data_IF_609585382641
#
_entry.id   IF_609585382641
#
_cell.length_a   1.000
_cell.length_b   1.000
_cell.length_c   1.000
_cell.angle_alpha   90.00
_cell.angle_beta   90.00
_cell.angle_gamma   90.00
#
_symmetry.space_group_name_H-M   'P 1'
#
loop_
_entity.id
_entity.type
_entity.pdbx_description
1 polymer ?
#
# COMPACT_ATOMS: atom_id res chain seq x y z
N UNK A 1 22.35 -33.24 -10.58
CA UNK A 1 23.87 -33.84 -9.73
C UNK A 1 22.97 -33.73 -8.32
N UNK A 2 23.45 -34.39 -7.19
CA UNK A 2 23.23 -34.03 -5.99
C UNK A 2 21.53 -34.94 -5.90
N UNK A 3 20.95 -35.59 -5.16
CA UNK A 3 21.18 -36.30 -4.25
C UNK A 3 21.39 -36.56 -2.67
N UNK A 4 20.94 -37.28 -1.97
CA UNK A 4 20.75 -37.20 -0.51
C UNK A 4 19.63 -35.98 0.62
N UNK A 5 18.98 -36.74 1.26
CA UNK A 5 19.47 -37.69 2.64
C UNK A 5 17.75 -37.66 3.29
N UNK A 6 18.04 -39.71 3.23
CA UNK A 6 17.46 -39.82 4.38
C UNK A 6 16.37 -39.31 5.48
N UNK A 7 15.32 -40.33 6.11
CA UNK A 7 15.18 -41.60 6.62
C UNK A 7 14.39 -42.05 6.98
N UNK A 8 13.87 -43.54 6.97
CA UNK A 8 12.91 -44.72 7.97
C UNK A 8 11.64 -44.59 7.74
N UNK A 9 10.88 -45.93 7.92
CA UNK A 9 11.67 -47.02 8.73
C UNK A 9 10.30 -47.72 8.96
N UNK A 10 10.33 -49.03 8.58
CA UNK A 10 9.29 -50.05 8.79
C UNK A 10 10.30 -51.56 8.43
N UNK A 11 10.61 -52.42 9.85
CA UNK A 11 11.10 -53.61 9.41
C UNK A 11 9.87 -54.07 10.09
N UNK A 12 9.54 -55.26 9.45
CA UNK A 12 8.94 -56.08 9.57
C UNK A 12 9.32 -57.60 10.09
N UNK A 13 9.76 -57.96 11.26
CA UNK A 13 9.92 -59.25 11.71
C UNK A 13 9.00 -60.27 10.92
N UNK A 14 9.24 -61.43 11.17
CA UNK A 14 8.55 -63.05 11.00
C UNK A 14 9.66 -63.66 11.30
N UNK A 15 10.10 -63.90 12.68
CA UNK A 15 10.90 -64.82 13.05
C UNK A 15 10.50 -66.19 12.49
N UNK A 16 11.45 -67.25 11.97
CA UNK A 16 11.10 -69.05 11.91
C UNK A 16 10.99 -69.24 13.22
N UNK A 17 10.24 -70.35 13.22
CA UNK A 17 9.89 -71.25 14.24
C UNK A 17 10.56 -72.89 14.35
N UNK A 18 11.66 -72.89 14.90
CA UNK A 18 12.38 -74.28 14.84
C UNK A 18 11.68 -75.59 15.05
N UNK A 19 13.24 -76.38 14.90
CA UNK A 19 12.24 -78.45 14.65
C UNK A 19 11.82 -78.13 16.17
N UNK A 20 11.35 -79.39 16.80
CA UNK A 20 10.87 -80.08 18.07
C UNK A 20 11.91 -81.09 18.08
N UNK A 21 12.73 -80.57 19.00
CA UNK A 21 13.23 -81.79 19.98
C UNK A 21 13.85 -80.94 21.54
N UNK A 22 13.44 -82.29 22.37
CA UNK A 22 13.49 -82.06 24.03
C UNK A 22 14.74 -82.83 24.62
N UNK A 23 15.82 -82.02 25.01
CA UNK A 23 16.65 -82.66 25.46
C UNK A 23 17.76 -81.18 26.32
N UNK A 24 17.80 -81.51 26.99
CA UNK A 24 18.64 -82.57 27.96
C UNK A 24 19.11 -82.56 29.56
N UNK A 25 19.43 -83.18 30.70
CA UNK A 25 20.29 -83.12 31.83
C UNK A 25 19.81 -82.39 32.96
N UNK A 26 20.08 -82.51 33.93
CA UNK A 26 21.02 -83.47 34.94
C UNK A 26 20.13 -84.11 36.08
N UNK A 27 20.30 -85.15 36.78
CA UNK A 27 21.54 -86.09 36.20
C UNK A 27 22.25 -87.15 37.23
N UNK A 28 22.92 -88.00 37.39
CA UNK A 28 23.00 -89.45 38.21
C UNK A 28 22.60 -89.95 39.19
N UNK A 29 23.22 -91.19 39.12
CA UNK A 29 24.51 -91.90 39.19
C UNK A 29 23.77 -93.54 39.15
N UNK A 30 25.06 -94.03 37.68
CA UNK A 30 25.54 -95.71 37.53
C UNK A 30 26.05 -96.27 38.92
N UNK A 31 26.22 -97.46 38.58
CA UNK A 31 26.51 -98.55 37.45
C UNK A 31 25.89 -99.48 37.25
N UNK A 32 26.32 -100.11 36.29
CA UNK A 32 26.26 -101.71 35.98
C UNK A 32 27.07 -102.87 35.77
N UNK A 33 27.20 -104.27 35.92
CA UNK A 33 28.24 -104.71 35.66
C UNK A 33 27.70 -106.34 35.43
N UNK A 34 27.78 -106.98 34.40
CA UNK A 34 28.03 -108.41 33.86
C UNK A 34 28.76 -108.36 32.85
N UNK A 35 29.96 -109.47 33.28
CA UNK A 35 29.78 -110.65 32.78
C UNK A 35 30.59 -111.94 33.22
N UNK A 36 29.84 -113.04 33.35
CA UNK A 36 29.94 -114.58 32.56
C UNK A 36 31.93 -115.24 32.88
N UNK A 37 30.94 -116.51 32.95
CA UNK A 37 32.75 -117.45 32.35
C UNK A 37 33.25 -118.44 33.77
N UNK A 38 33.14 -119.42 33.73
CA UNK A 38 34.63 -120.67 34.04
C UNK A 38 35.17 -120.78 35.31
N UNK A 39 34.71 -122.02 35.60
CA UNK A 39 36.27 -123.25 35.57
C UNK A 39 35.90 -123.84 36.90
N UNK A 40 36.01 -125.44 36.56
CA UNK A 40 36.73 -126.33 37.42
C UNK A 40 36.39 -127.18 38.68
N UNK A 41 36.19 -127.99 39.07
CA UNK A 41 36.81 -128.82 39.78
C UNK A 41 38.11 -129.31 40.17
N UNK A 42 38.53 -129.25 40.69
CA UNK A 42 39.67 -130.84 41.28
C UNK A 42 39.77 -131.46 42.25
N UNK A 43 39.93 -132.46 42.88
CA UNK A 43 40.63 -133.02 43.74
C UNK A 43 39.57 -134.12 44.76
N UNK A 44 39.68 -135.49 44.79
CA UNK A 44 40.60 -136.22 44.64
C UNK A 44 41.44 -135.89 45.78
N UNK A 45 42.16 -136.68 46.63
CA UNK A 45 42.27 -138.27 46.69
C UNK A 45 42.67 -139.31 47.59
N UNK A 46 42.39 -140.57 47.49
CA UNK A 46 43.47 -141.40 47.95
C UNK A 46 42.80 -141.69 49.64
N UNK A 47 43.15 -143.53 50.40
CA UNK A 47 43.97 -144.47 49.86
C UNK A 47 42.81 -145.99 50.10
N UNK A 48 43.27 -146.72 49.94
CA UNK A 48 42.97 -148.34 50.48
C UNK A 48 41.57 -149.32 50.50
N UNK A 49 41.76 -149.77 49.56
CA UNK A 49 42.18 -151.46 49.10
C UNK A 49 42.57 -152.34 49.57
N UNK A 50 42.01 -153.46 49.38
CA UNK A 50 42.44 -154.51 49.51
C UNK A 50 41.37 -155.53 50.58
N UNK A 51 41.33 -156.94 50.27
CA UNK A 51 42.04 -157.91 48.90
C UNK A 51 41.36 -159.05 48.78
N UNK A 52 41.17 -159.50 47.48
CA UNK A 52 40.69 -160.96 46.87
C UNK A 52 39.93 -161.71 48.17
N UNK A 53 39.20 -163.16 47.40
CA UNK A 53 39.81 -164.02 46.17
C UNK A 53 38.37 -164.75 46.15
N UNK A 54 38.29 -165.60 44.73
CA UNK A 54 37.74 -166.78 43.82
C UNK A 54 37.12 -167.36 44.80
N UNK A 55 36.23 -168.23 44.04
CA UNK A 55 36.09 -168.49 42.31
C UNK A 55 35.05 -169.93 42.10
N UNK A 56 34.00 -169.57 41.61
CA UNK A 56 33.54 -170.60 40.37
C UNK A 56 33.38 -172.23 40.70
N UNK A 57 31.91 -172.63 40.79
CA UNK A 57 31.21 -173.53 40.26
C UNK A 57 31.22 -175.04 40.88
N UNK A 58 31.10 -176.33 40.24
CA UNK A 58 30.17 -177.38 40.92
C UNK A 58 30.27 -179.05 40.67
N UNK A 59 29.12 -179.60 41.21
CA UNK A 59 29.78 -181.20 40.94
C UNK A 59 28.96 -181.19 41.98
N UNK A 60 27.54 -182.12 41.97
CA UNK A 60 27.24 -183.86 41.67
C UNK A 60 28.03 -185.05 42.20
N UNK A 61 27.53 -185.44 43.09
CA UNK A 61 27.20 -186.45 42.74
C UNK A 61 28.19 -188.03 43.41
N UNK A 62 28.19 -188.99 43.95
CA UNK A 62 27.93 -190.26 43.34
C UNK A 62 27.30 -191.21 44.01
N UNK A 63 26.56 -192.54 43.83
CA UNK A 63 26.33 -193.77 44.25
C UNK A 63 27.74 -194.80 44.49
N UNK A 64 27.73 -195.53 44.63
CA UNK A 64 27.41 -196.57 44.73
C UNK A 64 28.05 -198.25 46.05
N UNK A 65 27.34 -199.58 45.66
CA UNK A 65 28.27 -200.24 45.56
C UNK A 65 28.16 -201.41 47.04
N UNK A 66 26.97 -202.23 47.29
CA UNK A 66 27.47 -203.92 46.78
C UNK A 66 27.60 -203.96 47.87
N UNK A 67 27.19 -206.01 47.65
CA UNK A 67 27.74 -207.19 47.99
C UNK A 67 28.54 -207.65 49.43
N UNK A 68 28.06 -208.71 50.00
CA UNK A 68 28.87 -209.52 50.06
C UNK A 68 29.31 -209.78 52.03
N UNK A 69 29.53 -210.87 52.76
CA UNK A 69 28.75 -211.92 53.43
C UNK A 69 29.01 -212.25 54.68
N UNK A 70 28.50 -213.24 55.59
CA UNK A 70 28.71 -214.45 55.80
C UNK A 70 28.06 -215.11 56.91
N UNK A 71 27.84 -216.33 56.41
CA UNK A 71 27.81 -217.87 57.63
C UNK A 71 27.52 -217.78 59.15
N UNK A 72 26.28 -218.18 59.58
CA UNK A 72 26.10 -219.76 59.90
C UNK A 72 27.27 -220.23 60.96
N UNK A 73 26.55 -221.07 61.78
CA UNK A 73 26.15 -221.85 62.33
C UNK A 73 26.45 -222.82 63.55
N UNK A 74 25.42 -223.12 64.21
CA UNK A 74 25.25 -224.43 65.25
C UNK A 74 26.25 -225.09 66.04
N UNK A 75 26.39 -225.72 66.96
CA UNK A 75 25.58 -226.59 67.58
C UNK A 75 25.19 -227.70 68.69
N UNK A 76 24.00 -227.75 69.33
CA UNK A 76 23.63 -228.77 70.17
C UNK A 76 24.57 -228.73 72.25
N UNK A 77 23.69 -228.79 73.27
CA UNK A 77 22.97 -229.83 73.74
C UNK A 77 24.81 -231.03 74.09
N UNK A 78 24.36 -231.32 75.29
CA UNK A 78 23.50 -231.69 76.72
C UNK A 78 23.98 -231.61 78.03
N UNK A 79 24.09 -230.05 78.08
CA UNK A 79 24.59 -229.39 79.49
C UNK A 79 23.47 -228.75 79.94
N UNK A 80 22.14 -228.05 79.12
CA UNK A 80 21.55 -226.90 79.79
C UNK A 80 21.14 -226.32 80.43
N UNK A 81 20.19 -227.29 80.96
CA UNK A 81 20.19 -227.10 82.76
C UNK A 81 20.27 -226.36 83.36
N UNK A 82 21.61 -226.21 83.96
CA UNK A 82 22.59 -225.58 84.85
C UNK A 82 22.77 -224.44 84.49
N UNK A 83 23.17 -223.81 83.54
CA UNK A 83 23.64 -222.36 82.93
C UNK A 83 22.67 -221.36 82.09
N UNK A 84 21.29 -222.24 82.13
CA UNK A 84 20.21 -220.88 81.76
C UNK A 84 20.18 -219.88 83.08
N UNK A 85 19.70 -220.24 84.55
CA UNK A 85 19.59 -220.25 85.22
C UNK A 85 20.30 -218.78 86.23
N UNK A 86 22.02 -218.73 85.66
CA UNK A 86 23.10 -217.55 85.79
C UNK A 86 22.90 -216.54 84.86
N UNK A 87 22.74 -217.06 83.68
CA UNK A 87 22.44 -216.10 82.95
C UNK A 87 21.14 -215.00 82.41
N UNK A 88 20.01 -215.70 83.04
CA UNK A 88 19.09 -215.16 83.76
C UNK A 88 19.13 -213.57 84.13
N UNK A 89 19.94 -214.16 85.57
CA UNK A 89 20.25 -213.13 86.58
C UNK A 89 20.94 -211.97 86.12
N UNK A 90 22.10 -212.03 85.25
CA UNK A 90 22.97 -211.27 84.51
C UNK A 90 22.72 -210.46 83.30
N UNK A 91 21.30 -210.74 82.97
CA UNK A 91 20.46 -210.01 82.01
C UNK A 91 19.72 -208.66 82.57
N UNK A 92 18.86 -209.30 84.02
CA UNK A 92 18.46 -208.25 84.48
C UNK A 92 19.21 -207.15 85.34
N UNK A 93 20.59 -207.47 85.44
CA UNK A 93 21.66 -206.26 86.51
C UNK A 93 21.90 -205.69 85.40
N UNK A 94 22.26 -205.92 83.82
CA UNK A 94 23.01 -205.22 82.73
C UNK A 94 22.16 -204.27 82.16
N UNK A 95 20.78 -204.86 82.36
CA UNK A 95 19.27 -203.99 81.89
C UNK A 95 18.97 -202.35 82.52
N UNK A 96 19.30 -202.29 84.01
CA UNK A 96 19.01 -201.44 85.19
C UNK A 96 20.15 -200.42 85.06
N UNK A 97 21.44 -201.04 84.94
CA UNK A 97 22.70 -200.14 84.31
C UNK A 97 22.65 -198.96 83.19
N UNK A 98 22.12 -199.69 82.15
CA UNK A 98 21.42 -198.89 80.77
C UNK A 98 20.49 -197.70 81.41
N UNK A 99 18.98 -198.09 81.50
CA UNK A 99 18.70 -197.24 81.88
C UNK A 99 18.74 -196.01 82.94
N UNK A 100 19.87 -196.40 83.63
CA UNK A 100 20.23 -195.64 84.39
C UNK A 100 21.40 -193.74 83.63
N UNK A 101 22.23 -194.46 82.55
CA UNK A 101 22.99 -193.98 81.56
C UNK A 101 21.90 -193.06 80.98
N UNK A 102 21.48 -193.93 80.36
CA UNK A 102 20.11 -192.74 79.55
C UNK A 102 19.39 -191.84 80.11
N UNK A 103 18.81 -191.63 81.57
CA UNK A 103 18.56 -190.88 82.37
C UNK A 103 19.45 -189.86 82.69
N UNK A 104 20.85 -190.09 82.48
CA UNK A 104 21.96 -189.48 82.63
C UNK A 104 22.01 -188.36 81.53
N UNK A 105 22.26 -188.96 80.77
CA UNK A 105 22.43 -188.49 79.23
C UNK A 105 20.98 -187.30 78.40
N UNK A 106 20.22 -187.71 78.69
CA UNK A 106 19.05 -186.93 78.62
C UNK A 106 18.59 -185.44 79.79
N UNK A 107 19.37 -185.91 81.19
CA UNK A 107 19.33 -184.61 82.08
C UNK A 107 20.75 -183.51 81.29
N UNK A 108 21.70 -184.57 80.82
CA UNK A 108 22.57 -183.20 79.91
C UNK A 108 22.35 -182.74 79.35
N UNK A 109 21.16 -183.17 78.12
CA UNK A 109 20.46 -182.40 76.86
C UNK A 109 19.83 -181.48 77.70
N UNK A 110 18.90 -181.54 78.67
CA UNK A 110 17.80 -181.06 78.81
C UNK A 110 18.47 -179.79 79.70
N UNK A 111 20.01 -180.02 80.21
CA UNK A 111 20.90 -178.64 80.89
C UNK A 111 21.31 -177.61 79.48
N UNK A 112 21.68 -178.62 79.01
CA UNK A 112 22.22 -177.98 77.35
C UNK A 112 21.13 -177.22 76.89
N UNK A 113 20.20 -177.69 76.30
CA UNK A 113 18.80 -176.53 75.73
C UNK A 113 18.31 -176.08 76.79
N UNK A 114 18.32 -175.80 78.45
CA UNK A 114 17.98 -174.53 78.42
C UNK A 114 19.05 -173.70 78.92
N UNK A 115 20.60 -173.84 78.59
CA UNK A 115 21.89 -173.39 78.43
C UNK A 115 21.71 -172.40 77.14
N UNK A 116 21.05 -173.05 76.40
CA UNK A 116 20.58 -172.38 74.47
C UNK A 116 19.86 -171.68 74.87
N UNK A 117 18.34 -171.87 75.18
CA UNK A 117 17.57 -171.18 75.34
C UNK A 117 17.79 -169.79 76.07
N UNK A 118 18.47 -170.01 77.26
CA UNK A 118 19.05 -168.89 78.23
C UNK A 118 20.04 -167.91 77.06
N UNK A 119 20.89 -168.58 76.32
CA UNK A 119 21.70 -167.68 75.24
C UNK A 119 21.01 -166.88 74.08
N UNK A 120 19.89 -168.21 73.85
CA UNK A 120 18.94 -167.26 72.60
C UNK A 120 17.96 -166.26 73.19
N UNK A 121 17.51 -166.18 74.07
CA UNK A 121 16.59 -165.36 75.31
C UNK A 121 17.49 -164.29 75.12
N UNK A 122 19.08 -164.34 75.90
CA UNK A 122 19.90 -163.20 76.06
C UNK A 122 20.10 -162.43 74.98
N UNK A 123 20.70 -162.70 73.62
CA UNK A 123 21.07 -162.77 72.48
C UNK A 123 19.86 -162.19 72.10
N UNK A 124 18.44 -162.57 71.98
CA UNK A 124 17.15 -161.30 71.63
C UNK A 124 16.89 -160.71 72.45
N UNK A 125 17.62 -160.27 74.13
CA UNK A 125 17.26 -158.85 74.77
C UNK A 125 18.40 -158.39 74.46
N UNK A 126 19.17 -158.28 73.82
CA UNK A 126 20.55 -158.14 73.46
C UNK A 126 19.76 -157.10 72.01
N UNK A 127 19.48 -157.86 71.41
CA UNK A 127 19.03 -157.03 69.71
C UNK A 127 17.88 -156.35 70.14
N UNK A 128 17.22 -156.89 70.72
CA UNK A 128 15.53 -155.45 70.86
C UNK A 128 16.13 -154.42 71.92
N UNK A 129 17.41 -154.24 73.00
CA UNK A 129 18.24 -153.74 73.29
C UNK A 129 18.77 -152.31 72.09
N UNK A 130 19.60 -153.57 71.53
CA UNK A 130 20.70 -152.40 70.29
C UNK A 130 19.21 -151.39 69.64
N UNK A 131 18.41 -152.29 69.03
CA UNK A 131 17.47 -152.26 68.19
C UNK A 131 16.59 -150.29 69.10
N UNK A 132 16.63 -150.44 70.31
CA UNK A 132 15.71 -149.96 71.59
C UNK A 132 16.76 -148.27 71.41
N UNK A 133 18.15 -149.06 71.27
CA UNK A 133 19.47 -147.63 71.16
C UNK A 133 19.69 -147.45 70.15
N UNK A 134 19.18 -147.70 68.84
CA UNK A 134 19.14 -147.54 67.50
C UNK A 134 17.93 -146.55 67.41
N UNK A 135 16.80 -147.20 67.60
CA UNK A 135 15.63 -145.88 67.50
C UNK A 135 15.62 -144.12 68.70
N UNK A 136 16.55 -144.64 69.36
CA UNK A 136 16.98 -143.65 70.91
C UNK A 136 17.88 -142.90 70.00
N UNK A 137 18.68 -143.39 69.11
CA UNK A 137 19.91 -142.42 68.73
C UNK A 137 19.70 -141.95 67.15
N UNK A 138 18.11 -142.30 66.79
CA UNK A 138 17.76 -142.00 65.69
C UNK A 138 16.59 -140.72 65.66
N UNK A 139 15.48 -141.15 66.88
CA UNK A 139 15.00 -140.29 67.92
C UNK A 139 15.16 -138.82 67.94
N UNK A 140 16.67 -139.18 68.93
CA UNK A 140 17.65 -138.25 69.59
C UNK A 140 17.70 -137.45 67.96
N UNK A 141 18.83 -137.33 67.01
CA UNK A 141 19.33 -137.30 65.70
C UNK A 141 17.83 -136.49 65.05
N UNK A 142 16.72 -136.80 65.25
CA UNK A 142 15.36 -136.44 64.79
C UNK A 142 15.20 -134.92 65.71
N UNK A 143 15.40 -134.71 66.71
CA UNK A 143 15.12 -134.36 68.03
C UNK A 143 16.22 -133.13 67.39
N UNK A 144 17.04 -133.17 67.27
CA UNK A 144 18.29 -132.61 66.79
C UNK A 144 18.13 -132.07 65.39
N UNK A 145 17.79 -132.16 64.34
CA UNK A 145 17.39 -131.95 62.83
C UNK A 145 15.83 -130.95 63.43
N UNK A 146 14.90 -131.12 64.40
CA UNK A 146 13.81 -130.41 64.39
C UNK A 146 14.24 -129.72 65.21
N UNK A 147 15.33 -129.41 66.10
CA UNK A 147 16.11 -128.06 66.82
C UNK A 147 16.75 -127.34 65.89
N UNK A 148 17.33 -127.61 65.21
CA UNK A 148 18.14 -126.98 64.26
C UNK A 148 17.03 -126.25 62.99
N UNK A 149 16.24 -126.99 62.81
CA UNK A 149 15.28 -126.09 61.78
C UNK A 149 14.12 -125.43 62.47
N UNK A 150 13.71 -125.88 63.78
CA UNK A 150 13.06 -124.58 64.83
C UNK A 150 14.50 -123.36 64.83
N UNK A 151 15.61 -123.85 65.47
CA UNK A 151 16.37 -122.48 65.46
C UNK A 151 15.89 -121.83 63.81
N UNK A 152 16.43 -122.41 62.65
CA UNK A 152 16.38 -121.69 60.97
C UNK A 152 15.47 -121.15 61.52
N UNK A 153 13.83 -121.86 61.46
CA UNK A 153 12.68 -121.05 61.50
C UNK A 153 12.53 -119.82 62.32
N UNK A 154 13.40 -119.78 63.63
CA UNK A 154 13.01 -118.58 64.56
C UNK A 154 14.69 -117.46 64.20
N UNK A 155 15.21 -117.91 63.40
CA UNK A 155 16.31 -117.00 62.38
C UNK A 155 15.38 -116.21 61.58
N UNK A 156 15.09 -116.85 60.73
CA UNK A 156 13.88 -116.30 59.60
C UNK A 156 12.63 -115.53 60.33
N UNK A 157 12.35 -115.99 61.32
CA UNK A 157 11.17 -115.03 61.44
C UNK A 157 11.66 -113.88 61.96
N UNK A 158 12.60 -113.86 62.81
CA UNK A 158 13.23 -112.44 63.52
C UNK A 158 13.86 -111.62 62.13
N UNK A 159 14.89 -112.37 61.22
CA UNK A 159 14.91 -111.66 60.25
C UNK A 159 13.65 -110.98 59.48
N UNK A 160 12.27 -111.92 59.05
CA UNK A 160 11.18 -111.20 58.68
C UNK A 160 10.65 -109.95 59.48
N UNK A 161 10.47 -110.00 60.83
CA UNK A 161 10.07 -109.23 61.81
C UNK A 161 10.91 -107.91 61.57
N UNK A 162 12.45 -108.21 61.68
CA UNK A 162 13.31 -106.83 61.40
C UNK A 162 12.81 -106.23 59.63
N UNK A 163 12.53 -107.01 58.79
CA UNK A 163 12.63 -106.32 57.35
C UNK A 163 11.23 -105.85 57.63
N UNK A 164 9.91 -106.21 58.01
CA UNK A 164 8.73 -105.95 58.18
C UNK A 164 8.99 -104.35 58.79
N UNK A 165 9.26 -104.82 60.60
CA UNK A 165 9.43 -103.39 61.02
C UNK A 165 10.51 -102.60 60.36
N UNK A 166 11.07 -102.78 59.34
CA UNK A 166 12.04 -101.33 58.57
C UNK A 166 11.36 -101.31 57.78
N UNK A 167 10.83 -101.66 56.86
CA UNK A 167 9.67 -101.64 55.94
C UNK A 167 8.59 -100.83 55.91
N UNK A 168 7.98 -100.69 57.17
CA UNK A 168 7.12 -99.74 57.95
C UNK A 168 7.19 -98.45 58.06
N UNK A 169 8.19 -98.37 58.53
CA UNK A 169 9.25 -97.16 59.27
C UNK A 169 9.55 -96.47 57.90
N UNK A 170 9.77 -97.42 56.88
CA UNK A 170 9.91 -96.23 55.62
C UNK A 170 8.89 -96.24 55.31
N UNK A 171 7.78 -96.84 55.45
CA UNK A 171 6.41 -96.61 54.65
C UNK A 171 5.48 -95.55 55.85
N UNK A 172 6.32 -95.30 56.74
CA UNK A 172 5.70 -94.24 57.33
C UNK A 172 6.36 -92.90 57.61
N UNK A 173 7.75 -93.17 57.37
CA UNK A 173 8.53 -91.79 56.64
C UNK A 173 7.99 -91.38 55.29
N UNK A 174 7.95 -92.53 54.38
CA UNK A 174 7.22 -92.15 52.93
C UNK A 174 6.26 -91.52 53.09
N UNK A 175 4.89 -91.69 54.02
CA UNK A 175 3.61 -90.91 54.27
C UNK A 175 3.76 -89.88 54.68
N UNK A 176 5.00 -89.58 55.30
CA UNK A 176 4.77 -88.11 56.14
C UNK A 176 5.59 -87.23 55.27
N UNK A 177 6.53 -87.68 54.37
CA UNK A 177 7.34 -86.98 53.07
C UNK A 177 6.11 -86.75 52.41
N UNK A 178 5.20 -87.95 51.58
CA UNK A 178 4.11 -87.15 50.81
C UNK A 178 2.93 -86.37 51.53
N UNK A 179 3.20 -86.56 52.53
CA UNK A 179 2.18 -85.27 53.20
C UNK A 179 2.48 -83.89 53.67
N UNK A 180 4.38 -84.05 53.78
CA UNK A 180 4.74 -82.16 53.27
C UNK A 180 4.05 -81.76 51.74
N UNK A 181 4.85 -82.59 51.06
CA UNK A 181 5.09 -82.54 49.43
C UNK A 181 3.50 -82.34 49.16
N UNK A 182 2.44 -82.89 49.85
CA UNK A 182 1.04 -81.83 49.39
C UNK A 182 0.79 -81.00 50.39
N UNK A 183 1.19 -80.79 50.81
CA UNK A 183 1.23 -78.89 52.17
C UNK A 183 1.50 -78.65 50.90
N UNK A 184 2.97 -78.12 50.54
CA UNK A 184 4.12 -77.45 49.90
C UNK A 184 2.95 -77.32 48.51
N UNK A 185 2.69 -78.23 47.70
CA UNK A 185 1.85 -78.24 47.01
C UNK A 185 0.46 -77.20 46.94
N UNK A 186 -0.51 -77.55 47.81
CA UNK A 186 -1.69 -77.06 48.41
C UNK A 186 -1.44 -75.28 48.49
N UNK A 187 0.19 -75.20 49.58
CA UNK A 187 0.42 -73.87 49.26
C UNK A 187 0.75 -73.09 48.33
N UNK A 188 1.72 -73.70 46.84
CA UNK A 188 2.11 -73.65 45.57
C UNK A 188 0.59 -73.30 44.74
N UNK A 189 -0.20 -73.66 45.39
CA UNK A 189 -1.28 -73.70 44.13
C UNK A 189 -2.12 -72.57 44.80
N UNK A 190 -2.24 -72.03 45.77
CA UNK A 190 -2.88 -71.01 46.52
C UNK A 190 -1.89 -70.00 46.22
N UNK A 191 -0.86 -69.92 46.80
CA UNK A 191 0.14 -68.72 45.63
C UNK A 191 0.05 -68.56 44.40
N UNK A 192 -0.24 -69.75 43.30
CA UNK A 192 -0.33 -69.19 42.14
C UNK A 192 -1.74 -68.79 41.86
N UNK A 193 -2.55 -69.23 42.43
CA UNK A 193 -4.35 -68.59 42.57
C UNK A 193 -4.40 -67.17 42.92
N UNK A 194 -3.35 -66.81 43.83
CA UNK A 194 -3.31 -65.10 44.20
C UNK A 194 -2.44 -64.47 43.02
N UNK A 195 -1.05 -64.82 42.79
CA UNK A 195 -0.54 -64.57 41.59
C UNK A 195 -1.75 -63.89 40.32
N UNK A 196 -2.41 -65.13 39.81
CA UNK A 196 -3.24 -64.93 38.49
C UNK A 196 -4.31 -64.04 39.02
N UNK A 197 -4.47 -63.69 39.93
CA UNK A 197 -5.48 -62.69 40.75
C UNK A 197 -5.14 -61.45 40.47
N UNK A 198 -3.79 -61.99 40.83
CA UNK A 198 -2.74 -60.05 40.54
C UNK A 198 -2.61 -59.90 39.51
N UNK A 199 -2.13 -60.95 38.48
CA UNK A 199 -1.99 -60.64 37.15
C UNK A 199 -2.94 -60.37 36.15
N UNK A 200 -4.13 -60.83 36.44
CA UNK A 200 -5.47 -60.01 35.74
C UNK A 200 -6.24 -58.75 36.36
N UNK A 201 -5.98 -58.71 37.63
CA UNK A 201 -5.68 -57.35 38.20
C UNK A 201 -5.12 -56.11 37.71
N UNK A 202 -3.70 -56.26 37.42
CA UNK A 202 -3.01 -55.59 36.79
C UNK A 202 -3.17 -55.29 34.89
N UNK A 203 -3.25 -56.25 34.76
CA UNK A 203 -3.93 -56.10 32.88
C UNK A 203 -5.44 -55.17 33.14
N UNK A 204 -6.52 -55.62 33.82
CA UNK A 204 -7.37 -54.59 34.10
C UNK A 204 -7.26 -53.13 34.31
N UNK A 205 -6.26 -52.98 34.71
CA UNK A 205 -5.25 -51.53 35.14
C UNK A 205 -4.71 -51.19 33.96
N UNK A 206 -4.22 -51.91 33.84
CA UNK A 206 -3.33 -51.31 32.05
C UNK A 206 -4.45 -50.93 31.13
N UNK A 207 -5.79 -52.03 30.58
CA UNK A 207 -6.79 -51.71 30.47
C UNK A 207 -7.10 -50.45 30.19
N UNK A 208 -7.75 -49.96 31.40
CA UNK A 208 -8.30 -48.61 31.82
C UNK A 208 -7.22 -47.47 32.05
N UNK A 209 -5.72 -47.42 32.02
CA UNK A 209 -4.83 -46.61 31.70
C UNK A 209 -4.62 -46.16 30.09
N UNK A 210 -4.74 -47.45 29.65
CA UNK A 210 -4.85 -47.04 27.97
C UNK A 210 -5.94 -46.57 27.41
N UNK A 211 -7.27 -47.02 27.82
CA UNK A 211 -8.53 -46.24 27.43
C UNK A 211 -8.53 -44.69 27.91
N UNK A 212 -8.17 -44.81 28.82
CA UNK A 212 -8.19 -43.48 29.57
C UNK A 212 -6.62 -42.40 28.44
N UNK A 213 -5.39 -42.66 28.04
CA UNK A 213 -4.57 -42.37 27.70
C UNK A 213 -5.16 -41.99 26.05
N UNK A 214 -5.70 -43.16 25.40
CA UNK A 214 -6.88 -42.89 24.20
C UNK A 214 -7.65 -41.68 24.22
N UNK A 215 -8.18 -42.14 25.15
CA UNK A 215 -9.33 -40.49 25.10
C UNK A 215 -8.93 -39.09 25.56
N UNK A 216 -7.89 -39.47 26.16
CA UNK A 216 -6.66 -38.20 26.42
C UNK A 216 -6.19 -37.56 25.35
N UNK A 217 -5.51 -38.64 24.35
CA UNK A 217 -5.39 -38.05 22.91
C UNK A 217 -5.84 -37.96 21.84
N UNK A 218 -7.04 -38.64 22.12
CA UNK A 218 -8.25 -38.01 21.09
C UNK A 218 -8.66 -36.54 21.70
N UNK A 219 -9.41 -36.61 22.83
CA UNK A 219 -9.63 -34.82 23.49
C UNK A 219 -9.00 -34.25 22.53
N UNK A 220 -7.53 -34.42 22.81
CA UNK A 220 -6.46 -33.35 22.75
C UNK A 220 -6.33 -33.18 21.57
N UNK A 221 -6.36 -34.39 19.99
CA UNK A 221 -6.34 -34.43 18.88
C UNK A 221 -7.63 -33.14 18.47
N UNK A 222 -8.99 -33.54 18.98
CA UNK A 222 -9.76 -32.86 18.95
C UNK A 222 -9.67 -31.38 19.04
N UNK A 223 -9.37 -30.77 20.27
CA UNK A 223 -8.59 -29.54 20.36
C UNK A 223 -7.66 -28.40 20.00
N UNK A 224 -6.78 -29.83 19.56
CA UNK A 224 -5.83 -29.42 18.43
C UNK A 224 -6.19 -28.90 16.95
N UNK A 225 -7.33 -29.94 16.33
CA UNK A 225 -7.92 -29.52 15.53
C UNK A 225 -8.94 -28.24 15.39
N UNK A 226 -9.58 -28.26 16.57
CA UNK A 226 -10.01 -26.52 16.51
C UNK A 226 -9.40 -25.38 16.51
N UNK A 227 -8.27 -25.53 17.35
CA UNK A 227 -7.49 -24.45 17.15
C UNK A 227 -6.66 -24.06 16.01
N UNK A 228 -6.48 -25.13 15.36
CA UNK A 228 -6.05 -24.87 13.98
C UNK A 228 -6.69 -24.62 13.10
N UNK A 229 -8.34 -24.76 12.68
CA UNK A 229 -9.09 -24.27 12.33
C UNK A 229 -9.59 -22.84 12.84
N UNK A 230 -9.68 -22.40 13.67
CA UNK A 230 -9.74 -20.94 14.16
C UNK A 230 -8.22 -20.59 13.81
N UNK A 231 -7.00 -21.24 14.20
CA UNK A 231 -6.06 -20.19 13.30
C UNK A 231 -6.01 -20.28 11.81
N UNK A 232 -6.55 -20.79 11.04
CA UNK A 232 -6.82 -20.58 9.83
C UNK A 232 -7.80 -19.74 9.37
N UNK A 233 -9.50 -19.65 10.39
CA UNK A 233 -10.02 -18.67 10.09
C UNK A 233 -9.70 -17.13 10.51
N UNK A 234 -8.57 -17.08 11.48
CA UNK A 234 -8.18 -15.65 11.98
C UNK A 234 -7.32 -15.59 10.72
N UNK A 235 -6.32 -16.42 10.32
CA UNK A 235 -5.32 -15.61 9.11
C UNK A 235 -6.09 -15.39 7.46
N UNK A 236 -6.93 -16.16 7.03
CA UNK A 236 -7.81 -16.10 6.20
C UNK A 236 -8.63 -14.81 6.98
N UNK A 237 -9.11 -13.76 8.06
CA UNK A 237 -9.71 -12.65 8.51
C UNK A 237 -8.61 -11.63 8.09
N UNK A 238 -7.07 -12.27 9.12
CA UNK A 238 -5.84 -11.04 8.25
C UNK A 238 -5.96 -10.87 7.41
N UNK A 239 -5.76 -11.62 6.03
CA UNK A 239 -5.30 -11.53 4.39
C UNK A 239 -6.62 -10.46 4.12
N UNK A 240 -7.91 -10.84 4.43
CA UNK A 240 -8.96 -9.67 3.80
C UNK A 240 -8.65 -8.34 4.47
N UNK A 241 -8.29 -8.53 5.65
CA UNK A 241 -8.14 -7.20 6.32
C UNK A 241 -6.94 -5.94 5.55
N UNK A 242 -5.76 -7.24 5.44
CA UNK A 242 -4.10 -6.41 4.81
C UNK A 242 -5.03 -6.25 3.54
N UNK A 243 -5.69 -6.99 2.39
CA UNK A 243 -6.48 -6.77 1.56
C UNK A 243 -7.37 -4.95 1.02
N UNK A 244 -7.98 -5.38 1.85
CA UNK A 244 -9.02 -4.26 3.00
C UNK A 244 -8.18 -2.83 2.83
N UNK A 245 -7.08 -3.39 3.31
CA UNK A 245 -6.09 -1.69 3.78
C UNK A 245 -4.96 -1.60 2.87
N UNK A 246 -4.51 -2.53 1.93
CA UNK A 246 -3.90 -2.10 0.72
C UNK A 246 -4.86 -1.11 -0.38
N UNK A 247 -5.83 -1.80 -0.35
CA UNK A 247 -7.04 -1.19 -1.27
C UNK A 247 -7.47 0.49 -0.95
N UNK A 248 -7.54 0.42 0.53
CA UNK A 248 -7.65 1.75 1.06
C UNK A 248 -6.65 2.90 0.87
N UNK A 249 -4.90 1.89 1.17
CA UNK A 249 -3.86 3.10 1.19
C UNK A 249 -3.92 3.50 -0.58
N UNK A 250 -3.89 2.43 -1.64
CA UNK A 250 -4.06 2.74 -2.85
C UNK A 250 -5.03 4.05 -3.16
N UNK A 251 -6.15 3.49 -2.55
CA UNK A 251 -7.52 4.84 -3.07
C UNK A 251 -7.26 5.99 -2.10
N UNK A 252 -6.20 6.13 -1.46
CA UNK A 252 -6.03 7.44 -0.06
C UNK A 252 -4.68 8.17 -1.27
N UNK A 253 -3.69 6.96 -2.07
CA UNK A 253 -2.85 7.85 -3.09
C UNK A 253 -3.13 8.18 -4.27
N UNK A 254 -4.08 7.55 -4.65
CA UNK A 254 -4.86 7.81 -6.40
C UNK A 254 -5.29 9.46 -5.48
N UNK A 255 -6.48 9.73 -4.74
CA UNK A 255 -6.88 10.82 -3.82
C UNK A 255 -5.75 12.00 -3.58
N UNK A 256 -5.28 11.71 -3.25
CA UNK A 256 -3.82 12.36 -2.83
C UNK A 256 -3.18 12.88 -4.38
N UNK A 257 -2.97 11.94 -5.44
CA UNK A 257 -2.54 12.90 -6.80
C UNK A 257 -3.04 13.63 -7.37
N UNK A 258 -5.18 13.52 -7.36
CA UNK A 258 -5.72 14.01 -7.86
C UNK A 258 -5.89 15.52 -7.21
N UNK A 259 -5.93 15.52 -5.94
CA UNK A 259 -5.58 16.80 -4.96
C UNK A 259 -4.35 17.51 -5.47
N UNK A 260 -2.82 16.37 -5.73
CA UNK A 260 -2.49 17.60 -5.99
C UNK A 260 -1.94 17.98 -7.35
N UNK A 261 -2.66 17.27 -8.32
CA UNK A 261 -3.41 18.08 -10.19
C UNK A 261 -3.49 19.10 -9.65
N UNK A 262 -5.19 19.01 -8.60
CA UNK A 262 -6.11 20.11 -8.55
C UNK A 262 -5.44 21.12 -7.94
N UNK A 263 -4.42 21.02 -7.26
CA UNK A 263 -3.62 22.31 -6.57
C UNK A 263 -2.79 22.60 -7.71
N UNK A 264 -2.63 22.47 -8.65
CA UNK A 264 -1.41 22.55 -9.54
C UNK A 264 -2.10 23.16 -10.45
N UNK A 265 -3.51 23.00 -10.74
CA UNK A 265 -4.20 23.61 -11.60
C UNK A 265 -4.66 24.82 -11.39
N UNK A 266 -4.80 24.54 -9.69
CA UNK A 266 -5.30 26.02 -9.33
C UNK A 266 -4.16 26.75 -9.31
N UNK A 267 -3.44 26.82 -9.04
CA UNK A 267 -1.69 27.51 -8.61
C UNK A 267 -1.80 27.94 -10.48
N UNK A 268 -2.02 27.54 -11.45
CA UNK A 268 -1.65 27.44 -12.97
C UNK A 268 -2.89 28.46 -13.26
N UNK A 269 -3.78 28.23 -12.84
CA UNK A 269 -5.35 29.50 -13.00
C UNK A 269 -5.26 30.75 -12.42
N UNK A 270 -4.15 30.86 -11.12
CA UNK A 270 -4.30 32.24 -9.98
C UNK A 270 -3.31 32.87 -10.55
N UNK A 271 -2.03 32.53 -11.43
CA UNK A 271 -1.18 32.50 -11.88
C UNK A 271 -1.23 33.12 -13.65
N UNK A 272 -2.31 32.72 -14.03
CA UNK A 272 -3.46 33.67 -15.32
C UNK A 272 -4.31 34.30 -14.99
N UNK A 273 -4.78 34.60 -13.83
CA UNK A 273 -5.54 35.34 -13.48
C UNK A 273 -4.70 36.79 -12.94
N UNK A 274 -3.86 36.37 -11.79
CA UNK A 274 -2.43 37.51 -12.27
C UNK A 274 -1.91 38.38 -13.60
N UNK A 275 -1.84 37.34 -14.20
CA UNK A 275 -1.24 37.97 -15.69
C UNK A 275 -2.43 38.88 -16.41
N UNK A 276 -3.69 38.16 -16.31
CA UNK A 276 -4.64 38.99 -16.99
C UNK A 276 -5.15 40.01 -16.47
N UNK A 277 -4.83 40.11 -14.88
CA UNK A 277 -5.00 41.79 -14.15
C UNK A 277 -4.34 42.82 -14.43
N UNK A 278 -2.97 41.92 -14.52
CA UNK A 278 -1.69 42.81 -14.84
C UNK A 278 -1.67 43.21 -16.39
N UNK A 279 -2.27 42.89 -17.73
CA UNK A 279 -2.27 43.28 -18.37
C UNK A 279 -3.42 44.01 -18.79
N UNK A 280 -4.41 43.95 -18.41
CA UNK A 280 -6.00 44.69 -17.96
C UNK A 280 -5.53 46.08 -17.13
N UNK A 281 -4.65 46.12 -16.08
CA UNK A 281 -3.80 47.49 -15.32
C UNK A 281 -3.09 47.79 -16.53
N UNK A 282 -2.30 47.51 -17.72
CA UNK A 282 -1.31 48.09 -18.32
C UNK A 282 -2.13 48.45 -19.59
N UNK A 283 -3.58 47.68 -20.37
CA UNK A 283 -4.16 48.22 -20.48
C UNK A 283 -4.98 49.73 -20.39
N UNK A 284 -5.67 49.60 -19.39
CA UNK A 284 -6.22 50.71 -18.67
C UNK A 284 -5.31 51.94 -18.62
N UNK A 285 -3.63 51.73 -18.05
CA UNK A 285 -3.04 52.84 -18.36
C UNK A 285 -2.66 53.56 -19.66
N UNK A 286 -2.36 52.36 -20.62
CA UNK A 286 -2.51 52.75 -21.76
C UNK A 286 -3.51 53.27 -22.50
N UNK A 287 -4.97 52.95 -22.32
CA UNK A 287 -6.02 53.95 -22.56
C UNK A 287 -5.89 55.33 -22.16
N UNK A 288 -6.22 55.53 -20.68
CA UNK A 288 -5.87 56.13 -19.83
C UNK A 288 -4.43 57.67 -20.44
N UNK A 289 -3.84 56.96 -20.92
CA UNK A 289 -2.37 58.10 -21.82
C UNK A 289 -2.90 58.49 -22.79
N UNK A 290 -3.56 57.45 -23.43
CA UNK A 290 -4.19 57.71 -25.13
C UNK A 290 -5.50 58.95 -24.78
N UNK A 291 -6.11 58.90 -23.78
CA UNK A 291 -7.36 59.43 -23.86
C UNK A 291 -7.04 60.96 -23.78
N UNK A 292 -6.06 61.09 -22.50
CA UNK A 292 -5.19 62.49 -21.98
C UNK A 292 -4.40 63.22 -22.84
N UNK A 293 -3.78 62.14 -23.92
CA UNK A 293 -2.95 62.60 -25.34
C UNK A 293 -4.26 63.05 -26.35
N UNK A 294 -5.91 62.41 -26.72
CA UNK A 294 -6.34 62.75 -27.04
C UNK A 294 -6.89 64.22 -26.84
N UNK A 295 -7.08 63.96 -25.78
CA UNK A 295 -8.12 65.42 -24.97
C UNK A 295 -6.53 66.61 -24.82
N UNK A 296 -5.67 66.60 -24.78
CA UNK A 296 -4.57 67.55 -25.35
C UNK A 296 -4.51 67.75 -26.54
N UNK A 297 -4.70 67.10 -27.84
CA UNK A 297 -4.68 66.90 -29.27
C UNK A 297 -6.24 68.39 -29.32
N UNK A 298 -7.47 67.74 -28.59
CA UNK A 298 -8.38 68.28 -29.05
C UNK A 298 -8.01 69.89 -27.95
N UNK A 299 -7.94 70.04 -27.10
CA UNK A 299 -7.72 71.63 -26.78
C UNK A 299 -6.68 72.63 -27.88
N UNK A 300 -5.62 71.61 -28.27
CA UNK A 300 -4.74 72.21 -29.12
C UNK A 300 -5.42 72.52 -30.18
N UNK A 301 -6.18 71.81 -30.75
CA UNK A 301 -7.43 71.73 -31.94
C UNK A 301 -8.32 73.13 -31.66
N UNK A 302 -8.84 73.38 -30.14
CA UNK A 302 -9.77 73.98 -30.28
C UNK A 302 -9.06 75.47 -30.02
N UNK A 303 -7.76 75.61 -29.42
CA UNK A 303 -7.04 76.44 -29.04
C UNK A 303 -6.78 76.99 -31.17
N UNK A 304 -6.14 76.15 -31.92
CA UNK A 304 -6.23 76.72 -33.53
C UNK A 304 -7.63 77.26 -34.19
N UNK A 305 -9.00 76.29 -33.71
CA UNK A 305 -10.11 77.00 -33.72
C UNK A 305 -10.21 78.63 -33.54
N UNK A 306 -10.17 78.65 -31.83
CA UNK A 306 -10.08 79.99 -31.57
C UNK A 306 -9.25 81.25 -32.19
N UNK A 307 -8.20 80.60 -32.73
CA UNK A 307 -6.79 81.28 -32.95
C UNK A 307 -7.51 81.61 -34.92
N UNK A 308 -7.90 80.83 -35.80
CA UNK A 308 -8.37 81.10 -37.41
C UNK A 308 -9.82 81.97 -36.97
N UNK A 309 -10.67 81.37 -36.20
CA UNK A 309 -11.66 82.68 -35.63
C UNK A 309 -11.56 84.05 -35.89
N UNK A 310 -10.52 84.03 -34.37
CA UNK A 310 -10.24 85.66 -34.59
C UNK A 310 -9.66 86.15 -35.49
N UNK A 311 -8.41 85.43 -36.39
CA UNK A 311 -7.92 85.92 -37.78
C UNK A 311 -9.13 86.02 -38.86
N UNK A 312 -10.09 85.34 -38.75
CA UNK A 312 -11.13 85.54 -39.35
C UNK A 312 -12.16 86.58 -39.18
N UNK A 313 -12.20 86.98 -37.98
CA UNK A 313 -12.91 88.47 -37.25
C UNK A 313 -12.71 89.48 -37.45
N UNK A 314 -11.06 89.68 -37.27
CA UNK A 314 -10.26 91.07 -37.57
C UNK A 314 -9.90 90.71 -39.21
N UNK A 315 -10.01 90.17 -40.12
CA UNK A 315 -9.62 90.22 -41.82
C UNK A 315 -11.27 90.95 -42.05
N UNK A 316 -12.22 90.31 -41.45
CA UNK A 316 -13.84 90.59 -41.65
C UNK A 316 -14.28 92.51 -41.83
N UNK A 317 -13.47 92.82 -39.86
CA UNK A 317 -13.15 94.15 -39.40
C UNK A 317 -12.66 94.76 -40.91
N UNK A 318 -11.39 94.36 -40.82
CA UNK A 318 -10.56 94.85 -41.89
C UNK A 318 -11.40 95.20 -42.78
N UNK A 319 -11.82 94.11 -43.55
CA UNK A 319 -12.79 93.90 -44.96
C UNK A 319 -14.01 95.07 -45.08
N UNK A 320 -15.00 95.18 -43.57
CA UNK A 320 -15.52 96.12 -43.68
C UNK A 320 -15.40 97.68 -43.51
N UNK A 321 -14.04 97.80 -42.71
CA UNK A 321 -13.31 98.90 -42.65
C UNK A 321 -12.88 99.94 -44.13
N UNK A 322 -12.78 98.95 -44.97
CA UNK A 322 -12.20 98.69 -46.42
C UNK A 322 -13.02 99.25 -47.25
N UNK A 323 -14.43 98.38 -46.75
CA UNK A 323 -15.61 98.63 -47.75
C UNK A 323 -16.07 100.04 -47.20
N UNK A 324 -15.78 100.99 -46.24
CA UNK A 324 -16.55 102.23 -45.59
C UNK A 324 -15.47 102.76 -46.13
N UNK A 325 -14.25 102.84 -45.92
CA UNK A 325 -13.21 103.60 -47.09
C UNK A 325 -13.42 103.76 -48.24
N UNK A 326 -13.62 102.63 -48.91
CA UNK A 326 -14.54 102.40 -50.56
C UNK A 326 -15.66 103.46 -50.68
N UNK A 327 -16.51 103.14 -49.78
CA UNK A 327 -17.86 104.19 -49.94
C UNK A 327 -17.73 105.67 -49.53
N UNK A 328 -16.75 106.51 -48.79
CA UNK A 328 -16.69 107.44 -48.60
C UNK A 328 -15.50 107.60 -49.54
N UNK A 329 -14.83 106.84 -50.36
CA UNK A 329 -13.86 107.59 -51.17
C UNK A 329 -15.51 107.52 -52.57
N UNK A 330 -15.94 106.84 -52.86
CA UNK A 330 -16.92 107.13 -53.47
C UNK A 330 -18.02 108.12 -53.66
N UNK A 331 -18.57 108.04 -52.30
CA UNK A 331 -19.20 110.12 -51.94
C UNK A 331 -18.21 111.03 -52.21
N UNK A 332 -16.50 111.07 -51.94
CA UNK A 332 -15.93 111.79 -52.47
C UNK A 332 -15.46 112.37 -53.99
N UNK A 333 -15.63 111.00 -54.74
CA UNK A 333 -15.65 111.02 -55.96
C UNK A 333 -16.99 111.87 -56.57
N UNK A 334 -18.12 111.51 -56.18
CA UNK A 334 -19.37 111.82 -56.91
C UNK A 334 -19.51 113.17 -56.10
N UNK A 335 -18.98 113.55 -54.87
CA UNK A 335 -19.44 115.10 -54.97
C UNK A 335 -18.01 115.52 -55.59
N UNK A 336 -17.16 114.98 -56.13
CA UNK A 336 -15.80 115.60 -57.41
C UNK A 336 -16.52 115.97 -58.46
N UNK A 337 -17.19 114.91 -58.97
CA UNK A 337 -17.86 114.75 -60.22
C UNK A 337 -19.33 115.68 -60.35
N UNK A 338 -19.88 115.91 -59.78
CA UNK A 338 -21.03 116.93 -58.72
C UNK A 338 -20.52 118.16 -59.14
N UNK A 339 -18.94 119.25 -58.67
CA UNK A 339 -18.56 120.10 -58.53
C UNK A 339 -17.67 120.31 -59.84
N UNK A 340 -17.42 119.10 -60.68
CA UNK A 340 -16.89 119.23 -61.94
C UNK A 340 -18.13 119.91 -62.99
N UNK A 341 -19.20 119.29 -62.73
CA UNK A 341 -20.36 119.55 -63.48
C UNK A 341 -20.71 120.83 -63.04
N UNK A 342 -20.83 121.35 -62.18
CA UNK A 342 -21.13 122.57 -61.86
C UNK A 342 -20.11 123.51 -62.44
N UNK A 343 -19.24 123.56 -62.27
CA UNK A 343 -17.60 124.21 -63.10
C UNK A 343 -17.94 124.03 -64.42
N UNK A 344 -18.25 122.96 -65.18
CA UNK A 344 -18.43 122.74 -66.77
C UNK A 344 -19.83 124.03 -66.91
N UNK A 345 -20.67 123.98 -65.86
CA UNK A 345 -21.98 124.88 -66.13
C UNK A 345 -21.48 125.88 -66.09
N UNK A 346 -20.84 126.45 -65.33
CA UNK A 346 -20.59 128.32 -64.54
C UNK A 346 -19.18 128.29 -66.19
N UNK A 347 -18.58 127.28 -66.38
CA UNK A 347 -17.88 127.44 -68.11
C UNK A 347 -18.32 127.93 -68.81
N UNK A 348 -20.17 127.46 -69.43
CA UNK A 348 -20.57 127.66 -70.33
C UNK A 348 -21.21 128.74 -70.50
N UNK A 349 -21.92 128.91 -68.62
CA UNK A 349 -22.38 130.35 -68.05
C UNK A 349 -21.34 131.37 -68.80
N UNK A 350 -20.01 131.68 -68.15
CA UNK A 350 -18.93 132.53 -68.65
C UNK A 350 -18.36 132.13 -70.26
N UNK A 351 -18.52 131.65 -70.98
CA UNK A 351 -18.67 131.68 -72.31
C UNK A 351 -19.95 132.53 -73.12
N UNK A 352 -21.06 132.27 -72.22
CA UNK A 352 -22.45 133.31 -72.45
C UNK A 352 -22.36 134.34 -72.44
N UNK A 353 -22.10 134.49 -71.21
CA UNK A 353 -21.55 136.09 -70.81
C UNK A 353 -20.64 136.77 -71.59
N UNK A 354 -19.62 135.60 -71.90
CA UNK A 354 -18.30 136.82 -72.46
C UNK A 354 -18.88 137.19 -74.47
N UNK A 355 -20.03 136.07 -74.83
CA UNK A 355 -20.36 136.09 -76.19
C UNK A 355 -21.12 137.71 -76.08
N UNK A 356 -22.03 137.05 -74.93
CA UNK A 356 -22.68 138.10 -74.81
C UNK A 356 -22.37 140.30 -74.71
N UNK A 357 -21.04 139.94 -73.60
CA UNK A 357 -20.34 141.01 -73.90
C UNK A 357 -19.93 141.34 -75.16
N UNK A 358 -19.08 140.31 -75.91
CA UNK A 358 -18.66 140.46 -77.73
C UNK A 358 -20.48 140.91 -78.55
N UNK A 359 -21.25 140.66 -78.13
CA UNK A 359 -22.36 140.99 -78.86
C UNK A 359 -22.38 142.62 -78.55
N UNK A 360 -22.55 142.94 -76.98
CA UNK A 360 -22.41 144.48 -76.39
C UNK A 360 -21.48 145.26 -77.27
N UNK A 361 -20.37 144.93 -77.37
CA UNK A 361 -19.42 145.47 -77.80
C UNK A 361 -19.12 145.98 -78.97
N UNK A 362 -19.87 144.54 -79.84
CA UNK A 362 -19.77 145.56 -81.37
C UNK A 362 -20.83 145.80 -81.38
N UNK A 363 -22.21 145.95 -80.80
CA UNK A 363 -23.62 147.03 -80.97
C UNK A 363 -22.84 148.25 -80.68
N UNK A 364 -22.07 148.70 -79.30
CA UNK A 364 -21.61 149.76 -78.89
C UNK A 364 -20.38 150.53 -80.27
N UNK A 365 -19.98 149.48 -80.87
CA UNK A 365 -19.03 149.95 -81.91
C UNK A 365 -19.45 150.13 -83.24
N UNK A 366 -20.42 150.08 -83.35
CA UNK A 366 -21.78 150.22 -84.44
C UNK A 366 -22.37 151.52 -84.23
N UNK A 367 -23.10 151.50 -82.66
CA UNK A 367 -23.51 152.46 -82.35
C UNK A 367 -22.40 154.15 -82.46
N UNK A 368 -21.13 153.79 -82.25
CA UNK A 368 -20.35 154.90 -82.09
C UNK A 368 -19.67 155.46 -83.93
N UNK A 369 -19.87 154.40 -84.92
CA UNK A 369 -20.04 154.69 -85.77
C UNK A 369 -20.88 155.59 -86.71
N UNK A 370 -22.08 155.40 -86.29
CA UNK A 370 -23.97 155.77 -86.54
C UNK A 370 -23.46 157.20 -85.77
N UNK A 371 -22.96 158.02 -84.72
CA UNK A 371 -22.64 158.75 -84.03
C UNK A 371 -21.84 159.48 -84.63
N UNK A 372 -20.57 159.13 -85.03
CA UNK A 372 -19.71 159.62 -86.21
C UNK A 372 -20.45 160.22 -87.63
N UNK A 373 -21.19 159.55 -88.01
CA UNK A 373 -21.42 159.56 -89.67
C UNK A 373 -22.93 160.86 -89.71
N UNK A 374 -23.62 160.84 -87.99
CA UNK A 374 -24.91 162.03 -87.80
C UNK A 374 -24.03 163.51 -87.29
N UNK A 375 -22.74 162.89 -87.01
CA UNK A 375 -21.69 164.69 -86.57
C UNK A 375 -21.15 164.94 -87.76
N UNK A 376 -20.56 164.42 -88.73
CA UNK A 376 -20.55 164.59 -89.82
C UNK A 376 -21.48 165.91 -90.73
N UNK A 377 -22.31 165.00 -90.82
CA UNK A 377 -23.32 166.16 -91.34
C UNK A 377 -24.25 166.85 -90.61
N UNK A 378 -24.20 166.96 -89.27
CA UNK A 378 -24.51 168.45 -88.62
C UNK A 378 -23.68 169.54 -89.20
N UNK A 379 -22.50 169.06 -89.21
CA UNK A 379 -21.64 170.57 -89.14
C UNK A 379 -21.21 171.14 -90.60
N UNK A 380 -22.14 171.27 -91.09
CA UNK A 380 -22.32 171.93 -92.93
C UNK A 380 -23.58 173.06 -92.95
N UNK A 381 -24.53 173.59 -91.92
CA UNK A 381 -25.89 173.97 -91.86
C UNK A 381 -26.08 175.08 -91.21
N UNK A 382 -24.72 175.93 -90.58
CA UNK A 382 -24.61 177.42 -89.82
C UNK A 382 -23.69 177.95 -90.02
N UNK A 383 -24.07 179.15 -90.61
CA UNK A 383 -23.22 180.36 -90.62
C UNK A 383 -23.84 181.60 -91.31
N UNK A 384 -24.14 182.44 -90.16
CA UNK A 384 -24.75 183.59 -90.27
C UNK A 384 -24.64 184.42 -89.04
N UNK A 385 -23.62 185.37 -89.13
CA UNK A 385 -24.75 186.97 -89.16
C UNK A 385 -23.63 187.86 -89.15
N UNK A 386 -23.68 188.54 -90.32
CA UNK A 386 -22.87 190.21 -90.48
C UNK A 386 -23.67 191.29 -89.85
N UNK A 387 -23.04 192.61 -89.97
CA UNK A 387 -23.17 193.49 -89.22
C UNK A 387 -22.75 194.58 -90.67
N UNK A 388 -23.42 195.29 -91.04
CA UNK A 388 -23.12 196.21 -92.61
C UNK A 388 -22.45 197.80 -92.16
N UNK A 389 -21.30 197.78 -92.52
CA UNK A 389 -20.20 198.51 -92.59
C UNK A 389 -20.81 200.09 -92.94
N UNK A 390 -21.60 200.54 -93.97
CA UNK A 390 -21.86 201.11 -94.86
C UNK A 390 -22.91 202.31 -93.73
N UNK A 391 -23.95 201.34 -93.54
CA UNK A 391 -25.10 202.26 -92.33
C UNK A 391 -24.67 202.68 -90.87
N UNK A 392 -23.29 201.85 -90.39
CA UNK A 392 -22.64 202.03 -89.55
C UNK A 392 -21.76 203.71 -89.54
N UNK A 393 -21.28 203.54 -91.10
CA UNK A 393 -20.14 204.27 -91.49
C UNK A 393 -20.91 206.16 -91.44
N UNK A 394 -22.53 206.11 -91.75
CA UNK A 394 -22.73 207.19 -92.45
C UNK A 394 -23.59 207.91 -91.13
N UNK A 395 -24.10 207.05 -90.24
CA UNK A 395 -24.58 206.90 -88.50
C UNK A 395 -23.27 207.84 -88.15
N UNK A 396 -22.20 207.65 -88.14
CA UNK A 396 -20.80 208.14 -87.48
C UNK A 396 -20.35 209.70 -88.53
N UNK A 397 -20.51 209.51 -89.17
CA UNK A 397 -19.93 211.03 -90.26
C UNK A 397 -21.41 211.64 -89.71
N UNK A 398 -22.00 211.35 -89.40
CA UNK A 398 -23.37 212.08 -88.97
C UNK A 398 -23.16 212.66 -87.54
N UNK A 399 -22.67 211.44 -87.10
CA UNK A 399 -21.86 212.44 -85.44
C UNK A 399 -20.68 213.07 -85.14
N UNK A 400 -19.82 213.30 -86.35
CA UNK A 400 -19.10 213.64 -86.37
C UNK A 400 -19.18 215.20 -87.03
N UNK A 401 -20.19 215.38 -87.82
CA UNK A 401 -20.54 216.39 -88.65
C UNK A 401 -20.85 217.87 -87.22
N UNK A 402 -22.18 217.09 -86.72
CA UNK A 402 -22.71 218.25 -85.79
C UNK A 402 -21.71 218.89 -84.54
N UNK A 403 -21.60 220.35 -84.26
CA UNK A 403 -21.37 220.96 -83.67
C UNK A 403 -21.19 220.83 -82.36
N UNK A 404 -19.99 220.70 -81.16
CA UNK A 404 -19.79 220.16 -80.26
C UNK A 404 -21.52 220.95 -78.98
N UNK A 405 -21.56 221.55 -79.32
CA UNK A 405 -23.02 221.97 -78.32
C UNK A 405 -24.58 221.92 -78.69
N UNK A 406 -24.37 220.99 -79.63
CA UNK A 406 -26.20 220.64 -79.89
C UNK A 406 -26.22 219.49 -79.16
N UNK A 407 -27.73 219.36 -78.66
CA UNK A 407 -28.45 218.63 -77.53
C UNK A 407 -28.94 217.27 -78.54
N UNK A 408 -28.58 217.19 -80.31
CA UNK A 408 -28.98 216.28 -81.14
C UNK A 408 -28.00 214.96 -81.20
N UNK A 409 -26.45 215.62 -80.81
CA UNK A 409 -25.46 214.61 -80.42
C UNK A 409 -25.43 213.57 -79.88
N UNK A 410 -26.26 213.51 -78.64
CA UNK A 410 -26.47 212.30 -77.44
C UNK A 410 -27.89 211.54 -78.28
N UNK A 411 -28.76 212.14 -78.90
CA UNK A 411 -29.95 211.06 -79.41
C UNK A 411 -29.05 210.09 -80.76
N UNK A 412 -28.22 210.98 -81.43
CA UNK A 412 -27.67 210.17 -82.37
C UNK A 412 -26.75 208.72 -81.79
N UNK A 413 -25.98 208.97 -80.75
CA UNK A 413 -25.27 208.57 -79.95
C UNK A 413 -25.80 206.89 -79.47
N UNK A 414 -27.13 207.60 -79.04
CA UNK A 414 -28.29 206.22 -77.95
C UNK A 414 -29.16 205.71 -79.35
N UNK A 415 -28.97 205.82 -80.36
CA UNK A 415 -29.19 205.43 -81.65
C UNK A 415 -28.30 204.05 -81.96
N UNK A 416 -27.27 204.68 -81.89
CA UNK A 416 -26.15 204.04 -82.50
C UNK A 416 -25.65 202.79 -81.02
N UNK A 417 -25.64 203.13 -79.80
CA UNK A 417 -26.06 202.05 -78.87
C UNK A 417 -26.62 201.01 -78.87
N UNK A 418 -28.13 201.32 -79.61
CA UNK A 418 -28.82 200.23 -79.40
C UNK A 418 -28.69 199.35 -80.88
N UNK A 419 -28.35 200.02 -82.08
CA UNK A 419 -27.98 199.63 -83.58
C UNK A 419 -26.85 198.16 -83.74
N UNK A 420 -25.79 198.79 -82.57
CA UNK A 420 -24.68 197.79 -81.89
C UNK A 420 -24.26 197.27 -80.78
N UNK A 421 -25.90 196.98 -80.43
CA UNK A 421 -25.68 195.99 -79.08
C UNK A 421 -24.54 196.31 -77.88
N UNK A 422 -24.70 197.25 -77.42
CA UNK A 422 -23.90 197.81 -76.76
C UNK A 422 -23.75 197.19 -75.00
N UNK A 423 -23.07 196.59 -74.87
CA UNK A 423 -23.39 195.88 -73.49
C UNK A 423 -23.18 197.12 -72.29
N UNK A 424 -23.76 197.01 -71.16
CA UNK A 424 -23.76 198.16 -69.99
C UNK A 424 -22.51 198.68 -69.69
N UNK A 425 -21.44 197.80 -69.62
CA UNK A 425 -20.57 198.48 -69.35
C UNK A 425 -19.71 199.36 -70.16
N UNK A 426 -19.89 198.78 -71.89
CA UNK A 426 -19.76 200.49 -72.91
C UNK A 426 -20.37 201.27 -72.49
N UNK A 427 -21.94 201.09 -72.71
CA UNK A 427 -22.71 202.54 -72.08
C UNK A 427 -21.89 203.39 -71.00
N UNK A 428 -21.47 202.57 -70.10
CA UNK A 428 -21.05 203.48 -68.85
C UNK A 428 -19.75 204.24 -69.48
N UNK A 429 -18.83 203.85 -69.98
CA UNK A 429 -17.54 204.49 -70.98
C UNK A 429 -17.86 205.24 -71.83
N UNK A 430 -19.07 205.65 -72.64
CA UNK A 430 -19.72 206.30 -73.32
C UNK A 430 -20.60 206.84 -72.55
N UNK A 431 -20.61 207.36 -71.46
CA UNK A 431 -21.23 208.10 -69.87
C UNK A 431 -23.02 208.19 -70.35
N UNK A 432 -23.58 207.33 -70.52
CA UNK A 432 -24.81 206.91 -70.32
C UNK A 432 -25.84 206.29 -69.02
N UNK A 433 -25.00 205.70 -68.53
CA UNK A 433 -25.49 204.57 -67.24
C UNK A 433 -24.45 204.62 -65.70
N UNK A 434 -24.77 204.41 -64.80
CA UNK A 434 -23.78 203.62 -63.96
C UNK A 434 -24.33 203.45 -62.33
N UNK A 435 -23.85 202.60 -61.36
CA UNK A 435 -23.74 202.51 -60.51
C UNK A 435 -24.02 201.75 -59.23
N UNK A 436 -23.44 200.85 -58.89
CA UNK A 436 -23.03 199.88 -57.55
C UNK A 436 -23.74 198.57 -56.90
N UNK A 437 -23.28 197.75 -56.98
CA UNK A 437 -22.79 196.50 -55.97
C UNK A 437 -23.91 196.09 -54.32
N UNK A 438 -23.92 195.05 -54.58
CA UNK A 438 -23.69 193.63 -53.71
C UNK A 438 -24.14 193.49 -52.41
N UNK A 439 -24.57 192.12 -52.22
CA UNK A 439 -24.33 191.27 -51.16
C UNK A 439 -25.86 190.87 -49.94
N UNK A 440 -25.93 189.65 -50.42
CA UNK A 440 -25.97 188.64 -49.48
C UNK A 440 -25.18 187.13 -49.92
N UNK A 441 -24.97 185.78 -50.03
CA UNK A 441 -25.45 185.71 -48.30
C UNK A 441 -26.73 184.84 -47.78
N UNK A 442 -26.42 183.91 -46.84
CA UNK A 442 -25.51 182.41 -46.85
C UNK A 442 -26.48 180.84 -45.84
N UNK A 443 -25.78 180.13 -46.71
CA UNK A 443 -24.78 179.28 -46.72
C UNK A 443 -25.27 177.84 -46.73
N UNK A 444 -25.11 176.65 -47.09
CA UNK A 444 -24.38 175.81 -48.16
C UNK A 444 -23.77 174.68 -46.32
N UNK A 445 -22.91 173.21 -46.95
CA UNK A 445 -22.87 172.12 -48.14
C UNK A 445 -22.44 171.04 -47.33
N UNK A 446 -22.28 169.81 -48.60
CA UNK A 446 -23.01 169.06 -49.11
C UNK A 446 -21.60 168.20 -49.44
N UNK A 447 -22.14 167.07 -50.38
CA UNK A 447 -20.86 166.20 -50.85
C UNK A 447 -19.42 165.42 -50.68
N UNK A 448 -18.88 164.76 -50.26
CA UNK A 448 -18.96 163.59 -50.90
C UNK A 448 -17.57 162.82 -50.78
N UNK A 449 -17.59 161.62 -52.35
CA UNK A 449 -16.08 161.16 -52.70
C UNK A 449 -15.00 160.03 -52.28
N UNK A 450 -15.12 158.87 -52.29
CA UNK A 450 -13.91 158.56 -52.81
C UNK A 450 -13.14 157.55 -51.18
N UNK A 451 -12.61 156.31 -51.97
CA UNK A 451 -11.88 155.49 -51.64
C UNK A 451 -11.45 154.67 -50.33
N UNK A 452 -10.90 153.96 -50.21
CA UNK A 452 -9.92 152.75 -49.33
C UNK A 452 -10.11 152.11 -48.17
N UNK A 453 -9.04 150.98 -48.34
CA UNK A 453 -9.17 149.87 -47.20
C UNK A 453 -10.13 149.42 -46.27
N UNK A 454 -10.41 147.72 -46.75
CA UNK A 454 -9.42 146.41 -45.66
C UNK A 454 -8.55 147.03 -44.31
N UNK A 455 -9.62 147.23 -43.58
CA UNK A 455 -9.47 147.48 -42.36
C UNK A 455 -10.16 146.34 -41.80
N UNK A 456 -10.99 145.37 -42.13
CA UNK A 456 -11.88 143.74 -41.11
C UNK A 456 -10.35 142.90 -41.45
N UNK A 457 -9.28 142.37 -41.97
CA UNK A 457 -8.60 142.01 -41.60
C UNK A 457 -7.39 141.93 -40.55
N UNK A 458 -7.04 143.12 -40.80
CA UNK A 458 -6.16 143.96 -39.69
C UNK A 458 -6.67 143.65 -38.41
N UNK A 459 -7.85 144.07 -38.07
CA UNK A 459 -8.62 143.94 -36.82
C UNK A 459 -8.46 142.32 -35.91
N UNK A 460 -8.57 141.20 -36.49
CA UNK A 460 -8.85 139.79 -36.97
C UNK A 460 -7.54 139.24 -36.71
N UNK A 461 -6.29 140.33 -36.98
CA UNK A 461 -5.16 140.03 -37.38
C UNK A 461 -4.41 139.79 -35.83
N UNK A 462 -4.73 141.67 -35.63
CA UNK A 462 -4.24 141.85 -34.46
C UNK A 462 -4.54 141.39 -32.86
N UNK A 463 -6.17 140.67 -32.78
CA UNK A 463 -6.93 139.54 -32.11
C UNK A 463 -6.52 138.33 -32.28
N UNK A 464 -5.49 138.07 -32.93
CA UNK A 464 -4.89 136.50 -33.16
C UNK A 464 -3.34 137.14 -32.59
N UNK A 465 -2.56 138.18 -33.22
CA UNK A 465 -1.33 138.50 -32.12
C UNK A 465 -0.86 138.23 -31.13
N UNK A 466 -2.48 139.57 -30.62
CA UNK A 466 -2.36 139.55 -29.30
C UNK A 466 -2.36 138.34 -28.31
N UNK A 467 -3.43 136.97 -28.99
CA UNK A 467 -3.52 136.15 -28.59
C UNK A 467 -2.64 134.85 -28.12
N UNK A 468 -1.65 135.14 -29.12
CA UNK A 468 -0.68 134.39 -29.74
C UNK A 468 0.67 135.28 -28.87
N UNK A 469 0.45 136.19 -28.34
CA UNK A 469 1.84 136.59 -27.25
C UNK A 469 1.55 136.72 -25.99
N UNK A 470 0.54 136.03 -25.69
CA UNK A 470 0.17 135.80 -24.00
C UNK A 470 0.27 134.55 -23.55
N UNK A 471 1.08 133.85 -24.12
CA UNK A 471 1.58 132.55 -24.35
C UNK A 471 2.74 131.77 -24.59
#
# INVERSE_FOLDING_TARGET
MGKNKKKGGKAVRHDAKPEEHNEQLIGKAEPAEDPNKEAETPGEIIDGEGQSENSSIPGEDDQDQEEEEKEEENNDEENTSTLEKEIARLKEEHAEQLRMKDTEMEKLRTERDAKESQYNTLLSRISSMKDVFQNLRDSKQELENVQEQLQEYESQNLRLKNKVSSTSKENEELRTTVTTLNKEYDSMESEYENLQKQVTSYERQIEKCEIKLEHATESHSDELNAYIKEIENLTLKIQKLTVALENSHQSISDLKSERQELAHDLATSESTLSNLKQTIADLEATLNTKEESLREDCKDRDLQIKAIRAQLDTALEEKTAQGEQISSLKSQISAMEEEVFLKEKFEKEVKDKTLQIGKLRHEAIILNDHLRKAMGMLKQSSESEMVDKELISNLLISFVSIPRADPKKFEVLQLLSNFLNWDDEKKQQAGLVGGTNSIQKADKNDKGSSMSKTQSFISMWTDFLEKESER
#
